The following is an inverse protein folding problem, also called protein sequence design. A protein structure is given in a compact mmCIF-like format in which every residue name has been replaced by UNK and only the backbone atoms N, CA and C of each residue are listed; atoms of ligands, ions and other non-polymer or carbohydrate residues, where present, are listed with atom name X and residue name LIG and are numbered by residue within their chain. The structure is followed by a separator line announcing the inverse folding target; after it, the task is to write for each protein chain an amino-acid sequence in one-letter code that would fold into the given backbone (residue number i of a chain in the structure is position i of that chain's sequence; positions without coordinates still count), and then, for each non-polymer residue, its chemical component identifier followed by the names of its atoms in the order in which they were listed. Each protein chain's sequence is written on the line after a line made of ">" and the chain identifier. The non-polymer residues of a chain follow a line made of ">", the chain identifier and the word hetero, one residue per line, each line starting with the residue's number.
data_IF_166517813332
#
_entry.id   IF_166517813332
#
_cell.length_a   1.000
_cell.length_b   1.000
_cell.length_c   1.000
_cell.angle_alpha   90.00
_cell.angle_beta   90.00
_cell.angle_gamma   90.00
#
_symmetry.space_group_name_H-M   'P 1'
#
loop_
_entity.id
_entity.type
_entity.pdbx_description
1 polymer ?
#
# COMPACT_ATOMS: atom_id res chain seq x y z
N UNK A 1 -13.50 6.90 30.78
CA UNK A 1 -12.34 6.58 30.48
C UNK A 1 -11.51 5.78 30.00
N UNK A 2 -12.11 5.99 28.57
CA UNK A 2 -11.66 5.08 27.36
C UNK A 2 -10.86 5.35 26.73
N UNK A 3 -9.82 3.81 27.24
CA UNK A 3 -8.35 3.23 27.09
C UNK A 3 -8.51 3.67 25.18
N UNK A 4 -7.17 3.89 24.09
CA UNK A 4 -7.84 3.89 22.73
C UNK A 4 -6.72 2.69 22.83
N UNK A 5 -6.91 1.56 21.99
CA UNK A 5 -5.73 0.85 21.54
C UNK A 5 -4.79 1.05 20.24
N UNK A 6 -3.57 0.95 20.66
CA UNK A 6 -2.81 1.55 20.15
C UNK A 6 -2.56 0.81 18.79
N UNK A 7 -1.98 1.32 17.45
CA UNK A 7 -1.90 0.35 16.37
C UNK A 7 -0.82 -0.44 16.35
N UNK A 8 -0.74 -1.88 16.41
CA UNK A 8 0.72 -2.64 16.10
C UNK A 8 1.49 -2.36 14.65
N UNK A 9 2.45 -1.90 14.88
CA UNK A 9 3.52 -2.68 13.51
C UNK A 9 3.64 -3.04 12.61
N UNK A 10 2.68 -1.78 11.72
CA UNK A 10 3.11 -2.03 10.50
C UNK A 10 3.07 -0.50 10.15
N UNK A 11 2.02 0.41 10.12
CA UNK A 11 1.52 1.46 10.30
C UNK A 11 2.25 2.58 10.32
N UNK A 12 3.35 2.71 11.21
CA UNK A 12 4.24 3.44 10.97
C UNK A 12 4.98 3.82 10.26
N UNK A 13 5.58 2.96 9.49
CA UNK A 13 6.60 3.36 8.04
C UNK A 13 6.27 3.86 6.91
N UNK A 14 4.48 3.62 6.83
CA UNK A 14 3.58 5.01 5.86
C UNK A 14 3.63 6.21 6.18
N UNK A 15 3.14 6.01 7.79
CA UNK A 15 2.86 7.68 8.39
C UNK A 15 4.34 8.24 8.16
N UNK A 16 5.83 7.81 8.35
CA UNK A 16 6.99 8.58 8.43
C UNK A 16 7.35 9.55 6.67
N UNK A 17 6.72 8.32 5.91
CA UNK A 17 6.75 8.40 4.46
C UNK A 17 5.84 9.41 4.25
N UNK A 18 4.61 10.08 4.99
CA UNK A 18 3.93 10.95 4.18
C UNK A 18 4.07 12.39 4.63
N UNK A 19 5.04 12.32 5.74
CA UNK A 19 5.33 13.64 6.41
C UNK A 19 7.07 14.03 6.08
N UNK A 20 7.58 13.36 4.83
CA UNK A 20 8.86 13.91 4.18
C UNK A 20 8.55 13.96 2.58
N UNK A 21 8.80 14.98 2.46
CA UNK A 21 8.32 15.56 1.00
C UNK A 21 9.64 15.04 0.16
N UNK A 22 9.80 13.82 -0.98
CA UNK A 22 10.79 13.51 -1.64
C UNK A 22 9.98 14.15 -2.81
N UNK A 23 11.23 15.09 -3.47
CA UNK A 23 11.40 15.59 -4.90
C UNK A 23 12.42 14.82 -5.62
N UNK A 24 11.46 14.37 -6.56
CA UNK A 24 12.09 13.43 -7.80
C UNK A 24 11.08 12.32 -8.13
N UNK A 25 10.79 13.22 -9.76
CA UNK A 25 10.16 12.32 -10.85
C UNK A 25 11.53 11.72 -11.27
N UNK A 26 11.32 9.99 -11.62
CA UNK A 26 11.08 9.13 -11.82
C UNK A 26 10.45 8.20 -11.31
N UNK A 27 8.93 7.72 -12.58
CA UNK A 27 8.59 6.31 -13.04
C UNK A 27 9.41 5.41 -12.90
N UNK A 28 9.47 5.02 -11.81
CA UNK A 28 9.87 3.46 -11.38
C UNK A 28 9.03 2.73 -10.56
N UNK A 29 8.42 1.60 -11.36
CA UNK A 29 7.29 0.70 -10.69
C UNK A 29 8.31 0.52 -8.86
N UNK A 30 8.16 0.67 -8.04
CA UNK A 30 8.75 0.17 -6.31
C UNK A 30 8.45 -1.30 -6.70
N UNK A 31 9.77 -1.91 -6.92
CA UNK A 31 9.60 -3.20 -6.47
C UNK A 31 9.66 -3.40 -5.16
N UNK A 32 8.90 -4.09 -4.49
CA UNK A 32 8.65 -4.69 -3.33
C UNK A 32 8.98 -5.97 -2.93
N UNK A 33 9.75 -6.10 -2.02
CA UNK A 33 9.81 -7.81 -1.79
C UNK A 33 8.60 -8.26 -0.65
N UNK A 34 8.19 -9.17 -0.75
CA UNK A 34 7.08 -9.86 0.43
C UNK A 34 6.71 -11.14 0.11
N UNK A 35 6.72 -11.35 1.61
CA UNK A 35 5.71 -12.60 1.54
C UNK A 35 4.28 -13.34 1.88
N UNK A 36 4.00 -13.83 1.24
CA UNK A 36 2.32 -14.20 1.35
C UNK A 36 2.32 -15.34 2.64
N UNK A 37 1.62 -14.49 3.22
CA UNK A 37 0.85 -15.06 4.99
C UNK A 37 -0.17 -15.47 4.33
N UNK A 38 -0.78 -15.72 3.45
CA UNK A 38 -2.33 -16.11 3.55
C UNK A 38 -2.48 -17.61 4.24
N UNK A 39 -3.96 -17.47 5.00
CA UNK A 39 -4.56 -18.77 5.14
C UNK A 39 -3.89 -20.78 4.63
N UNK A 40 -4.05 -19.93 3.65
CA UNK A 40 -3.61 -21.56 2.69
C UNK A 40 -1.92 -21.54 2.97
N UNK A 41 -1.42 -20.69 2.47
CA UNK A 41 0.35 -20.98 2.32
C UNK A 41 0.57 -21.80 4.21
N UNK A 42 0.14 -21.24 4.96
CA UNK A 42 0.20 -21.62 6.27
C UNK A 42 -0.55 -22.94 6.60
N UNK A 43 -1.66 -23.15 5.93
CA UNK A 43 -1.65 -25.22 5.81
C UNK A 43 -0.45 -25.33 4.75
N UNK A 44 -0.25 -25.58 4.09
CA UNK A 44 1.09 -25.80 3.31
C UNK A 44 2.22 -26.10 4.28
N UNK A 45 2.31 -24.70 4.78
CA UNK A 45 3.51 -25.30 5.80
C UNK A 45 3.44 -25.86 6.35
N UNK A 46 2.10 -26.18 7.22
CA UNK A 46 1.69 -27.58 8.04
C UNK A 46 2.59 -29.00 7.73
N UNK A 47 1.53 -28.81 6.16
CA UNK A 47 1.63 -29.84 5.79
C UNK A 47 3.33 -30.62 5.68
N UNK A 48 4.22 -30.04 4.81
CA UNK A 48 5.40 -29.55 5.11
C UNK A 48 6.22 -29.95 6.16
N UNK A 49 6.23 -29.54 7.16
CA UNK A 49 6.68 -29.87 8.56
C UNK A 49 5.70 -30.96 8.77
N UNK A 50 4.87 -31.66 8.78
CA UNK A 50 4.36 -33.07 9.03
C UNK A 50 4.96 -34.15 8.16
N UNK A 51 5.10 -33.94 6.97
CA UNK A 51 5.46 -34.90 6.67
C UNK A 51 7.55 -34.58 6.14
N UNK A 52 8.00 -34.01 6.66
CA UNK A 52 9.34 -33.81 7.04
C UNK A 52 10.27 -34.79 8.07
N UNK A 53 11.36 -35.40 7.45
CA UNK A 53 11.75 -36.32 8.49
C UNK A 53 12.51 -35.80 9.55
N UNK A 54 12.42 -35.92 10.47
CA UNK A 54 13.32 -35.10 11.54
C UNK A 54 14.43 -35.52 12.39
N UNK A 55 14.38 -37.18 11.50
CA UNK A 55 15.67 -38.24 12.18
C UNK A 55 17.21 -37.54 12.23
N UNK A 56 17.20 -36.77 10.79
CA UNK A 56 18.94 -35.98 10.60
C UNK A 56 18.61 -35.14 12.03
N UNK A 57 18.01 -34.69 11.98
CA UNK A 57 18.31 -33.37 13.13
C UNK A 57 18.35 -33.96 14.88
N UNK A 58 17.75 -35.03 15.18
CA UNK A 58 17.76 -35.83 16.22
C UNK A 58 19.01 -36.90 16.24
N UNK A 59 19.66 -36.85 15.34
CA UNK A 59 20.73 -38.61 15.74
C UNK A 59 22.12 -37.97 15.83
N UNK A 60 22.17 -36.53 15.56
CA UNK A 60 23.78 -36.06 15.73
C UNK A 60 23.99 -36.04 17.09
N UNK A 61 25.67 -36.16 17.31
CA UNK A 61 25.93 -36.74 18.76
C UNK A 61 26.27 -35.17 19.45
N UNK A 62 26.63 -33.91 18.39
CA UNK A 62 26.75 -32.57 19.02
C UNK A 62 25.26 -31.97 18.98
N UNK A 63 25.14 -31.13 19.85
CA UNK A 63 24.16 -30.45 20.20
C UNK A 63 24.03 -29.28 18.61
N UNK A 64 25.38 -28.61 19.09
CA UNK A 64 25.43 -27.70 17.88
C UNK A 64 25.36 -28.24 16.59
N UNK A 65 25.53 -28.99 16.07
CA UNK A 65 25.02 -29.77 14.79
C UNK A 65 24.12 -29.94 14.75
N UNK A 66 23.31 -30.69 15.72
CA UNK A 66 21.70 -31.31 15.93
C UNK A 66 20.68 -29.90 15.62
N UNK A 67 20.90 -28.74 16.18
CA UNK A 67 20.40 -27.63 15.80
C UNK A 67 20.34 -26.88 14.79
N UNK A 68 21.65 -26.56 14.47
CA UNK A 68 21.94 -26.52 12.85
C UNK A 68 20.94 -26.99 11.82
N UNK A 69 21.02 -28.23 11.79
CA UNK A 69 20.65 -29.13 11.04
C UNK A 69 18.95 -28.81 10.72
N UNK A 70 18.45 -29.00 12.18
CA UNK A 70 17.11 -28.64 12.33
C UNK A 70 16.54 -27.00 11.93
N UNK A 71 17.34 -26.37 12.09
CA UNK A 71 17.29 -24.80 11.91
C UNK A 71 17.26 -24.64 10.37
N UNK A 72 18.25 -24.90 9.50
CA UNK A 72 18.32 -25.94 7.65
C UNK A 72 16.76 -26.39 7.42
N UNK A 73 16.22 -26.96 8.38
CA UNK A 73 15.00 -28.03 7.63
C UNK A 73 14.01 -27.12 8.01
N UNK A 74 13.81 -26.31 9.38
CA UNK A 74 12.80 -25.86 9.41
C UNK A 74 12.81 -24.59 8.03
N UNK A 75 13.78 -24.00 7.91
CA UNK A 75 13.99 -22.48 6.70
C UNK A 75 13.92 -23.18 5.79
N UNK A 76 13.72 -24.32 5.15
CA UNK A 76 13.80 -24.72 3.89
C UNK A 76 12.32 -24.74 3.76
N UNK A 77 11.76 -25.40 4.55
CA UNK A 77 10.45 -25.76 5.09
C UNK A 77 9.59 -24.10 4.35
N UNK A 78 9.78 -23.29 5.26
CA UNK A 78 9.53 -22.03 5.75
C UNK A 78 9.65 -21.26 4.08
N UNK A 79 11.11 -21.42 3.94
CA UNK A 79 10.79 -20.73 2.22
C UNK A 79 10.25 -20.88 0.75
N UNK A 80 9.87 -22.47 1.28
CA UNK A 80 9.54 -23.12 0.18
C UNK A 80 7.52 -22.87 0.49
N UNK A 81 7.36 -22.80 1.70
CA UNK A 81 6.28 -22.31 2.00
C UNK A 81 5.50 -20.83 1.20
N UNK A 82 6.64 -20.07 2.18
CA UNK A 82 6.21 -18.85 2.29
C UNK A 82 7.92 -18.32 1.37
N UNK A 83 7.60 -17.93 0.02
CA UNK A 83 8.66 -18.01 -1.47
C UNK A 83 8.22 -16.41 -0.99
N UNK A 84 9.84 -15.71 -1.33
CA UNK A 84 10.14 -14.09 -1.66
C UNK A 84 9.35 -13.72 -2.90
N UNK A 85 8.21 -13.26 -3.10
CA UNK A 85 7.69 -12.75 -4.15
C UNK A 85 7.77 -11.01 -4.34
N UNK A 86 8.45 -10.76 -5.47
CA UNK A 86 8.44 -9.53 -5.64
C UNK A 86 7.13 -9.09 -6.31
N UNK A 87 6.58 -8.26 -5.33
CA UNK A 87 5.23 -7.38 -6.07
C UNK A 87 5.79 -5.99 -6.86
N UNK A 88 5.25 -5.45 -7.91
CA UNK A 88 5.39 -4.32 -8.79
C UNK A 88 3.97 -3.29 -7.80
N UNK A 89 4.18 -2.45 -7.38
CA UNK A 89 3.96 -0.95 -7.06
C UNK A 89 3.64 0.13 -8.25
N UNK A 90 2.25 -0.15 -8.94
CA UNK A 90 2.26 1.27 -9.77
C UNK A 90 2.11 2.77 -8.90
N UNK A 91 3.06 3.54 -9.19
CA UNK A 91 2.93 5.19 -8.59
C UNK A 91 2.33 5.77 -9.11
N UNK A 92 0.96 5.64 -7.78
CA UNK A 92 0.11 6.15 -8.48
C UNK A 92 0.18 7.88 -8.02
N UNK A 93 1.17 8.40 -7.77
CA UNK A 93 1.49 9.73 -7.22
C UNK A 93 1.56 10.18 -8.41
N UNK A 94 2.39 10.03 -9.85
CA UNK A 94 1.96 10.90 -10.91
C UNK A 94 1.37 10.54 -11.81
N UNK A 95 -0.38 11.13 -11.45
CA UNK A 95 -1.03 10.97 -12.24
C UNK A 95 -0.88 12.46 -13.42
N UNK A 96 -0.76 12.37 -14.65
CA UNK A 96 -1.14 13.39 -15.57
C UNK A 96 -2.06 14.56 -15.67
N UNK A 97 -2.99 14.32 -14.67
CA UNK A 97 -4.07 15.56 -14.22
C UNK A 97 -3.78 15.83 -12.90
N UNK A 98 -2.46 15.56 -12.31
CA UNK A 98 -2.15 16.03 -10.60
C UNK A 98 -1.15 17.07 -10.72
N UNK A 99 -1.73 18.59 -11.07
CA UNK A 99 -0.88 19.56 -10.99
C UNK A 99 -0.11 20.14 -9.82
N UNK A 100 1.30 20.68 -9.82
CA UNK A 100 1.80 21.02 -8.52
C UNK A 100 1.04 21.41 -7.37
N UNK A 101 0.13 22.14 -8.21
CA UNK A 101 -0.27 23.09 -7.11
C UNK A 101 -2.07 21.67 -6.39
N UNK A 102 -1.96 21.20 -6.84
CA UNK A 102 -2.89 19.98 -6.31
C UNK A 102 -1.94 19.05 -5.08
N UNK A 103 -0.75 18.46 -5.98
CA UNK A 103 0.49 18.02 -4.82
C UNK A 103 0.64 18.87 -3.71
N UNK A 104 0.56 20.47 -3.99
CA UNK A 104 0.97 20.73 -2.33
C UNK A 104 -0.20 20.85 -1.58
N UNK A 105 -1.71 21.57 -2.18
CA UNK A 105 -2.70 20.94 -1.59
C UNK A 105 -2.92 19.75 -0.04
N UNK A 106 -2.30 18.33 -1.19
CA UNK A 106 -2.11 17.20 -0.42
C UNK A 106 -1.44 16.94 0.32
N UNK A 107 0.04 17.34 0.25
CA UNK A 107 1.08 17.95 1.61
C UNK A 107 0.36 18.46 2.29
N UNK A 108 -0.36 19.87 1.87
CA UNK A 108 -0.91 20.07 3.46
C UNK A 108 -2.07 20.08 4.48
N UNK A 109 -2.41 18.70 3.27
CA UNK A 109 -4.06 17.85 3.77
C UNK A 109 -2.89 17.09 5.12
N UNK A 110 -1.96 16.48 4.50
CA UNK A 110 -1.08 15.22 5.46
C UNK A 110 -0.46 15.61 6.13
N UNK A 111 -0.27 17.25 5.96
CA UNK A 111 0.41 18.09 7.54
C UNK A 111 -0.39 18.24 8.32
N UNK A 112 -1.53 18.67 8.21
CA UNK A 112 -2.78 18.60 9.25
C UNK A 112 -3.11 17.59 9.78
N UNK A 113 -3.44 16.41 9.06
CA UNK A 113 -3.35 15.21 9.54
C UNK A 113 -1.95 14.77 10.75
N UNK A 114 -0.93 14.54 10.15
CA UNK A 114 -0.04 14.46 10.94
C UNK A 114 -0.28 15.37 12.47
N UNK A 115 -0.21 16.67 12.46
CA UNK A 115 -0.70 17.49 13.50
C UNK A 115 -2.17 16.93 14.22
N UNK A 116 -3.36 16.92 13.48
CA UNK A 116 -4.26 16.30 14.53
C UNK A 116 -3.94 14.87 15.01
N UNK A 117 -3.41 13.80 14.61
CA UNK A 117 -2.66 12.79 15.30
C UNK A 117 -2.09 13.20 16.35
N UNK A 118 -1.43 14.29 16.31
CA UNK A 118 -0.21 14.82 17.32
C UNK A 118 -0.78 15.19 18.78
N UNK A 119 -1.99 15.93 18.26
CA UNK A 119 -2.63 16.69 19.13
C UNK A 119 -4.16 16.79 18.59
N UNK A 120 -5.08 15.89 19.39
CA UNK A 120 -6.29 15.68 18.81
C UNK A 120 -7.40 16.36 19.32
N UNK A 121 -7.15 17.72 18.97
CA UNK A 121 -8.54 18.66 19.53
C UNK A 121 -9.74 18.71 18.34
N UNK A 122 -10.77 18.89 18.78
CA UNK A 122 -12.19 18.91 18.18
C UNK A 122 -11.76 19.97 16.68
N UNK A 123 -11.44 21.18 17.30
CA UNK A 123 -10.81 21.91 16.19
C UNK A 123 -10.32 21.63 15.45
N UNK A 124 -9.13 21.18 15.92
CA UNK A 124 -8.24 20.29 14.91
C UNK A 124 -8.75 18.85 13.71
N UNK A 125 -9.67 18.13 14.05
CA UNK A 125 -10.01 17.35 13.91
C UNK A 125 -11.66 18.15 12.31
N UNK A 126 -11.84 19.01 12.56
CA UNK A 126 -12.74 20.08 12.23
C UNK A 126 -12.24 20.11 10.98
N UNK A 127 -10.95 21.28 11.05
CA UNK A 127 -10.12 22.14 9.93
C UNK A 127 -9.63 20.95 8.95
N UNK A 128 -8.96 19.63 9.71
CA UNK A 128 -8.72 18.49 8.68
C UNK A 128 -9.61 18.15 7.81
N UNK A 129 -10.91 17.98 8.56
CA UNK A 129 -11.92 17.06 7.52
C UNK A 129 -12.94 18.30 6.89
N UNK A 130 -12.81 19.52 6.97
CA UNK A 130 -13.23 20.56 5.79
C UNK A 130 -12.29 21.12 4.71
N UNK A 131 -11.13 20.64 5.36
CA UNK A 131 -10.06 20.60 4.55
C UNK A 131 -10.08 19.42 2.97
N UNK A 132 -10.07 18.40 3.52
CA UNK A 132 -10.40 16.86 2.98
C UNK A 132 -11.51 16.91 2.17
N UNK A 133 -12.14 17.49 2.64
CA UNK A 133 -13.88 17.44 1.50
C UNK A 133 -13.79 18.47 0.74
N UNK A 134 -12.86 19.62 0.75
CA UNK A 134 -12.68 20.73 0.31
C UNK A 134 -11.41 20.10 -0.82
N UNK A 135 -10.15 19.10 -0.68
CA UNK A 135 -9.65 18.86 -1.55
C UNK A 135 -10.30 17.79 -2.17
N UNK A 136 -11.38 16.92 -1.86
CA UNK A 136 -11.49 15.78 -2.16
C UNK A 136 -12.19 16.46 -3.53
N UNK A 137 -13.39 17.56 -3.20
CA UNK A 137 -14.30 17.76 -4.54
C UNK A 137 -12.85 18.23 -5.93
N UNK A 138 -11.78 19.04 -5.38
CA UNK A 138 -11.15 20.17 -6.25
C UNK A 138 -10.32 18.28 -6.73
N UNK A 139 -9.76 17.75 -6.12
CA UNK A 139 -9.35 16.45 -6.97
C UNK A 139 -10.63 15.81 -7.89
N UNK A 140 -11.56 15.52 -7.69
CA UNK A 140 -12.55 14.89 -8.44
C UNK A 140 -12.83 15.79 -9.82
N UNK A 141 -12.94 17.13 -9.48
CA UNK A 141 -13.00 18.04 -10.14
C UNK A 141 -11.75 18.28 -11.61
N UNK A 142 -10.64 18.30 -11.10
CA UNK A 142 -9.39 17.78 -11.92
C UNK A 142 -9.45 16.66 -12.96
N UNK A 143 -9.59 15.33 -12.29
CA UNK A 143 -9.52 14.37 -12.73
C UNK A 143 -10.77 14.19 -13.63
N UNK A 144 -11.79 14.85 -13.78
CA UNK A 144 -13.29 15.33 -14.35
C UNK A 144 -12.84 15.55 -15.54
N UNK A 145 -12.22 16.37 -15.66
CA UNK A 145 -11.74 17.83 -16.57
C UNK A 145 -10.37 17.17 -17.62
N UNK A 146 -9.39 16.45 -17.44
CA UNK A 146 -8.77 16.00 -17.78
C UNK A 146 -9.22 14.75 -18.25
N UNK A 147 -10.15 14.06 -18.10
CA UNK A 147 -10.51 12.83 -18.84
C UNK A 147 -11.36 13.04 -20.21
N UNK A 148 -12.21 14.70 -19.47
CA UNK A 148 -13.24 15.12 -20.64
C UNK A 148 -12.72 15.35 -22.02
N UNK A 149 -11.47 16.36 -21.69
CA UNK A 149 -10.36 16.73 -22.54
C UNK A 149 -9.67 15.70 -23.23
N UNK A 150 -9.61 13.99 -22.64
CA UNK A 150 -8.87 13.10 -23.48
C UNK A 150 -9.50 12.79 -24.19
N UNK A 151 -10.57 12.62 -23.70
CA UNK A 151 -12.36 12.23 -24.63
C UNK A 151 -12.31 12.85 -26.16
N UNK A 152 -12.57 14.21 -25.76
CA UNK A 152 -12.65 15.29 -26.77
C UNK A 152 -11.61 14.77 -28.07
N UNK A 153 -9.75 14.84 -27.25
CA UNK A 153 -8.90 14.88 -28.24
C UNK A 153 -9.32 13.23 -29.00
N UNK A 154 -9.94 12.38 -28.41
CA UNK A 154 -9.47 10.89 -29.18
C UNK A 154 -11.24 10.78 -29.85
N UNK A 155 -12.23 11.53 -29.63
CA UNK A 155 -13.25 11.53 -30.09
C UNK A 155 -13.51 10.38 -32.08
N UNK A 156 -12.62 11.00 -32.58
CA UNK A 156 -12.63 10.25 -33.40
C UNK A 156 -11.96 8.55 -34.05
N UNK A 157 -11.36 8.35 -32.71
CA UNK A 157 -10.90 7.14 -32.40
C UNK A 157 -11.80 5.93 -31.23
N UNK A 158 -13.01 5.42 -31.82
CA UNK A 158 -13.80 4.56 -30.92
C UNK A 158 -12.74 3.94 -29.82
N UNK A 159 -11.62 3.27 -30.55
CA UNK A 159 -11.32 2.12 -29.72
C UNK A 159 -10.41 2.61 -28.65
N UNK A 160 -10.09 3.96 -28.60
CA UNK A 160 -9.27 4.58 -27.80
C UNK A 160 -10.26 5.44 -26.85
N UNK A 161 -11.35 5.84 -27.07
CA UNK A 161 -12.22 6.16 -26.27
C UNK A 161 -12.55 5.15 -25.34
N UNK A 162 -13.50 3.91 -25.80
CA UNK A 162 -13.70 2.84 -24.93
C UNK A 162 -12.95 2.10 -24.23
N UNK A 163 -10.73 2.10 -24.49
CA UNK A 163 -10.15 2.11 -23.81
C UNK A 163 -10.03 2.95 -22.42
N UNK A 164 -10.16 4.32 -22.80
CA UNK A 164 -10.20 5.12 -21.69
C UNK A 164 -11.39 5.30 -20.99
N UNK A 165 -12.51 4.94 -21.30
CA UNK A 165 -13.35 4.78 -20.62
C UNK A 165 -13.85 3.57 -19.70
N UNK A 166 -12.88 2.03 -20.64
CA UNK A 166 -13.22 0.95 -19.45
C UNK A 166 -11.64 1.86 -18.37
N UNK A 167 -10.55 2.33 -18.17
CA UNK A 167 -9.77 2.82 -17.32
C UNK A 167 -10.81 3.74 -16.29
N UNK A 168 -11.93 4.62 -16.95
CA UNK A 168 -12.49 5.51 -15.80
C UNK A 168 -13.75 4.48 -14.97
N UNK A 169 -13.72 3.51 -16.00
CA UNK A 169 -14.72 2.55 -14.84
C UNK A 169 -14.23 1.80 -14.13
N UNK A 170 -13.16 0.99 -14.58
CA UNK A 170 -12.11 0.15 -13.61
C UNK A 170 -11.43 1.17 -12.48
N UNK A 171 -11.44 1.81 -12.41
CA UNK A 171 -10.80 2.55 -11.56
C UNK A 171 -11.34 3.77 -10.49
N UNK A 172 -12.61 4.09 -10.56
CA UNK A 172 -13.47 4.96 -9.47
C UNK A 172 -13.58 4.33 -8.49
N UNK A 173 -13.37 2.99 -8.22
CA UNK A 173 -13.92 2.20 -7.10
C UNK A 173 -12.47 2.01 -6.03
N UNK A 174 -11.00 2.72 -7.11
CA UNK A 174 -10.17 1.93 -6.44
C UNK A 174 -9.21 3.39 -6.24
N UNK A 175 -9.13 4.55 -6.61
CA UNK A 175 -8.63 5.61 -6.60
C UNK A 175 -8.74 6.30 -5.80
N UNK A 176 -10.06 6.93 -5.19
CA UNK A 176 -10.81 7.79 -4.03
C UNK A 176 -10.11 7.08 -3.06
N UNK A 177 -10.32 6.01 -2.58
CA UNK A 177 -9.80 5.39 -1.73
C UNK A 177 -8.66 5.67 -0.62
N UNK A 178 -7.38 5.57 -1.92
CA UNK A 178 -5.83 5.16 -1.62
C UNK A 178 -5.44 6.73 -1.42
N UNK A 179 -5.95 7.74 -2.06
CA UNK A 179 -5.22 9.11 -1.89
C UNK A 179 -6.28 10.13 -0.93
N UNK A 180 -7.67 9.65 -0.47
CA UNK A 180 -7.88 9.97 0.69
C UNK A 180 -8.21 8.67 1.08
N UNK A 181 -7.98 8.28 2.41
CA UNK A 181 -8.23 7.11 3.13
C UNK A 181 -9.53 7.40 3.86
N UNK A 182 -10.78 6.32 3.32
CA UNK A 182 -12.31 6.87 3.44
C UNK A 182 -12.77 5.60 4.59
N UNK A 183 -11.48 5.42 5.78
CA UNK A 183 -11.77 4.44 7.27
C UNK A 183 -10.98 4.64 8.29
N UNK A 184 -11.06 5.77 9.08
CA UNK A 184 -11.15 5.91 10.73
C UNK A 184 -12.85 6.59 11.15
#
# INVERSE_FOLDING_TARGET
>A
MTSFPQPKGSLKSCYYAMCKGSSGARDETRNFKTRNMEPERMAIFKDIIANTDWTEATQHSDAQDAYSTFLQLLTSAYNEAFPMVTKKIRDRRNQPWLTAGLKASIRRKNKMFCQYKKSPTLYARAQYNDYKAQLTRTLREAEIAYNSDLLEQNKRDLRKSWSIMKQILGTSARQLAHLIPSRW
#
